data_IF_292801343684
#
_entry.id   IF_292801343684
#
_cell.length_a   1.000
_cell.length_b   1.000
_cell.length_c   1.000
_cell.angle_alpha   90.00
_cell.angle_beta   90.00
_cell.angle_gamma   90.00
#
_symmetry.space_group_name_H-M   'P 1'
#
loop_
_entity.id
_entity.type
_entity.pdbx_description
1 polymer ?
#
# COMPACT_ATOMS: atom_id res chain seq x y z
N UNK A 1 20.85 -7.85 0.45
CA UNK A 1 19.55 -7.71 0.80
C UNK A 1 19.18 -7.36 1.86
N UNK A 2 19.31 -7.84 2.72
CA UNK A 2 19.60 -7.22 4.37
C UNK A 2 20.05 -5.77 4.64
N UNK A 3 20.82 -5.37 3.98
CA UNK A 3 21.31 -3.97 4.14
C UNK A 3 20.30 -3.28 3.22
N UNK A 4 19.40 -3.22 2.52
CA UNK A 4 18.44 -2.61 1.70
C UNK A 4 17.31 -2.42 2.89
N UNK A 5 16.29 -3.44 3.41
CA UNK A 5 15.75 -3.36 4.21
C UNK A 5 16.13 -3.03 5.49
N UNK A 6 16.89 -2.89 6.18
CA UNK A 6 17.68 -2.36 6.87
C UNK A 6 17.39 -1.22 7.05
N UNK A 7 18.09 -0.01 5.66
CA UNK A 7 18.15 0.80 5.30
C UNK A 7 16.45 1.59 5.08
N UNK A 8 15.47 1.03 4.32
CA UNK A 8 14.09 1.26 4.75
C UNK A 8 13.58 1.29 6.27
N UNK A 9 13.72 0.28 6.66
CA UNK A 9 13.04 0.74 8.16
C UNK A 9 13.77 1.52 9.52
N UNK A 10 15.14 1.79 9.00
CA UNK A 10 15.77 2.95 9.55
C UNK A 10 15.33 4.49 8.93
N UNK A 11 14.33 4.45 7.80
CA UNK A 11 14.08 5.30 6.90
C UNK A 11 13.07 6.60 7.82
N UNK A 12 12.82 7.43 7.88
CA UNK A 12 11.91 8.81 8.26
C UNK A 12 10.99 8.49 7.57
N UNK A 13 10.86 8.06 5.97
CA UNK A 13 9.86 7.74 5.06
C UNK A 13 9.01 6.63 5.44
N UNK A 14 9.18 5.65 6.30
CA UNK A 14 8.24 4.62 6.50
C UNK A 14 7.61 4.63 7.73
N UNK A 15 8.75 5.55 8.70
CA UNK A 15 7.59 5.31 9.98
C UNK A 15 6.81 6.88 9.93
N UNK A 16 6.91 7.84 8.69
CA UNK A 16 6.41 8.63 8.66
C UNK A 16 4.85 7.57 8.03
N UNK A 17 4.73 6.54 6.82
CA UNK A 17 3.83 6.34 6.19
C UNK A 17 3.02 5.42 7.21
N UNK A 18 3.71 4.75 8.65
CA UNK A 18 3.09 3.78 9.13
C UNK A 18 2.29 4.82 10.12
N UNK A 19 2.97 6.05 10.61
CA UNK A 19 1.74 6.98 11.13
C UNK A 19 0.67 7.44 10.59
N UNK A 20 0.80 8.17 9.65
CA UNK A 20 -0.45 8.73 8.57
C UNK A 20 -1.23 7.31 8.63
N UNK A 21 -0.72 6.15 8.34
CA UNK A 21 -1.63 5.21 7.94
C UNK A 21 -2.90 5.18 9.43
N UNK A 22 -1.49 4.96 10.88
CA UNK A 22 -2.50 4.95 11.96
C UNK A 22 -3.27 5.85 12.20
N UNK A 23 -2.94 7.45 11.76
CA UNK A 23 -3.81 8.52 11.60
C UNK A 23 -4.96 8.56 11.13
N UNK A 24 -5.04 7.40 9.46
CA UNK A 24 -5.82 7.65 8.60
C UNK A 24 -7.32 6.53 9.21
N UNK A 25 -6.50 5.71 9.68
CA UNK A 25 -7.22 4.42 10.67
C UNK A 25 -8.12 4.83 11.50
N UNK A 26 -7.63 5.40 12.67
CA UNK A 26 -7.92 6.17 13.84
C UNK A 26 -9.12 7.23 13.82
N UNK A 27 -9.08 8.00 12.49
CA UNK A 27 -9.84 8.84 11.73
C UNK A 27 -11.26 8.13 11.33
N UNK A 28 -11.11 6.85 10.94
CA UNK A 28 -11.83 6.04 10.38
C UNK A 28 -12.86 5.00 10.96
N UNK A 29 -12.48 5.39 12.41
CA UNK A 29 -12.95 4.66 13.76
C UNK A 29 -14.53 4.91 13.92
N UNK A 30 -15.44 4.37 13.90
CA UNK A 30 -16.57 4.61 15.09
C UNK A 30 -16.82 3.77 15.93
N UNK A 31 -16.39 4.54 17.13
CA UNK A 31 -16.46 4.21 18.09
C UNK A 31 -18.11 3.69 18.63
N UNK A 32 -18.22 1.79 19.20
CA UNK A 32 -19.64 1.77 19.27
C UNK A 32 -19.99 2.47 20.90
N UNK A 33 -20.99 2.16 20.75
CA UNK A 33 -21.87 3.18 22.18
C UNK A 33 -22.46 2.25 23.25
N UNK A 34 -22.83 0.71 22.38
CA UNK A 34 -23.07 -0.39 23.07
C UNK A 34 -21.95 -1.16 23.46
N UNK A 35 -22.98 -2.46 24.45
CA UNK A 35 -21.86 -3.72 24.64
C UNK A 35 -22.26 -3.96 23.73
N UNK A 36 -21.39 -4.79 22.73
CA UNK A 36 -21.37 -5.42 21.05
C UNK A 36 -21.04 -7.25 21.48
N UNK A 37 -21.09 -7.55 20.85
CA UNK A 37 -20.73 -9.12 20.74
C UNK A 37 -19.09 -9.14 20.69
N UNK A 38 -18.66 -10.63 20.57
CA UNK A 38 -17.13 -10.55 20.56
C UNK A 38 -16.60 -10.51 19.09
N UNK A 39 -15.25 -10.12 18.69
CA UNK A 39 -14.87 -10.07 17.76
C UNK A 39 -15.38 -8.70 17.21
N UNK A 40 -16.35 -7.40 17.11
CA UNK A 40 -16.33 -6.30 16.70
C UNK A 40 -15.28 -5.43 16.51
N UNK A 41 -14.22 -5.54 17.38
CA UNK A 41 -13.01 -4.51 17.15
C UNK A 41 -12.30 -5.10 16.12
N UNK A 42 -12.34 -6.48 14.88
CA UNK A 42 -12.07 -6.83 13.92
C UNK A 42 -12.57 -5.66 12.75
N UNK A 43 -14.15 -5.98 13.33
CA UNK A 43 -14.91 -5.24 12.47
C UNK A 43 -15.02 -3.77 11.86
N UNK A 44 -14.44 -3.46 13.15
CA UNK A 44 -14.41 -2.19 13.20
C UNK A 44 -13.19 -1.14 12.82
N UNK A 45 -12.00 -1.82 12.88
CA UNK A 45 -10.96 -2.01 12.25
C UNK A 45 -11.30 -2.29 10.72
N UNK A 46 -12.08 -3.21 10.04
CA UNK A 46 -12.28 -3.30 8.39
C UNK A 46 -12.75 -2.21 8.01
N UNK A 47 -13.56 -1.87 8.69
CA UNK A 47 -14.91 -0.41 8.64
C UNK A 47 -13.43 0.18 8.09
N UNK A 48 -12.50 0.78 9.28
CA UNK A 48 -11.81 2.11 8.83
C UNK A 48 -10.96 2.09 7.70
N UNK A 49 -10.44 0.60 7.65
CA UNK A 49 -9.48 0.21 6.50
C UNK A 49 -10.82 0.98 5.20
N UNK A 50 -12.02 0.72 5.13
CA UNK A 50 -12.79 1.16 3.81
C UNK A 50 -13.33 2.42 3.92
N UNK A 51 -12.95 3.78 5.16
CA UNK A 51 -13.63 4.46 5.61
C UNK A 51 -12.41 5.51 4.28
N UNK A 52 -12.74 6.75 3.98
CA UNK A 52 -12.70 7.99 2.80
C UNK A 52 -11.51 8.21 3.92
N UNK A 53 -11.15 8.74 4.79
CA UNK A 53 -9.73 8.89 5.05
C UNK A 53 -8.26 8.04 4.88
N UNK A 54 -8.24 6.78 5.47
CA UNK A 54 -7.54 5.50 4.71
C UNK A 54 -7.48 5.45 2.98
N UNK A 55 -8.74 5.51 2.14
CA UNK A 55 -8.62 5.74 0.86
C UNK A 55 -8.35 7.00 0.50
N UNK A 56 -8.39 8.04 0.66
CA UNK A 56 -7.83 9.21 0.45
C UNK A 56 -6.14 9.64 0.54
N UNK A 57 -5.74 9.10 1.39
CA UNK A 57 -4.18 8.76 2.39
C UNK A 57 -3.51 7.48 1.47
N UNK A 58 -3.80 6.42 0.97
CA UNK A 58 -3.26 5.27 0.44
C UNK A 58 -2.45 5.73 -0.09
N UNK A 59 -2.37 6.10 -1.65
CA UNK A 59 -1.03 6.88 -2.51
C UNK A 59 0.07 7.61 -1.98
N UNK A 60 -0.06 8.03 -0.90
CA UNK A 60 0.62 8.81 0.13
C UNK A 60 1.85 7.66 0.95
N UNK A 61 0.67 7.06 1.59
CA UNK A 61 1.23 6.20 2.43
C UNK A 61 2.12 5.08 1.73
N UNK A 62 1.74 4.72 0.50
CA UNK A 62 2.29 3.92 -0.31
C UNK A 62 3.48 4.09 -1.21
N UNK A 63 4.13 5.29 -1.35
CA UNK A 63 5.38 6.27 -2.18
C UNK A 63 5.70 6.31 -0.86
N UNK A 64 5.58 6.73 0.27
CA UNK A 64 6.53 7.54 1.30
C UNK A 64 8.11 6.57 1.85
N UNK A 65 7.34 5.37 2.14
CA UNK A 65 8.24 4.44 2.42
C UNK A 65 9.85 4.33 1.82
N UNK A 66 9.81 4.04 0.51
CA UNK A 66 11.33 3.27 -0.29
C UNK A 66 10.92 4.15 -1.98
N UNK A 67 10.27 4.74 -2.67
CA UNK A 67 9.70 4.78 -3.88
C UNK A 67 11.09 5.54 -4.37
N UNK A 68 11.65 6.86 -3.88
CA UNK A 68 12.16 7.64 -4.47
C UNK A 68 13.94 6.97 -4.23
N UNK A 69 14.03 5.58 -3.70
CA UNK A 69 15.44 5.13 -3.04
C UNK A 69 16.46 4.98 -4.52
N UNK A 70 15.86 4.21 -5.69
CA UNK A 70 16.80 4.17 -6.61
C UNK A 70 17.44 5.69 -7.19
N UNK A 71 16.11 6.30 -7.23
CA UNK A 71 17.27 8.12 -7.70
C UNK A 71 17.75 8.68 -6.29
N UNK A 72 17.93 8.56 -5.43
CA UNK A 72 19.07 8.80 -4.42
C UNK A 72 20.39 8.41 -4.65
N UNK A 73 20.35 7.02 -5.04
CA UNK A 73 21.47 6.21 -5.15
C UNK A 73 21.68 6.62 -6.87
N UNK A 74 21.50 6.71 -7.38
CA UNK A 74 21.39 7.32 -8.67
C UNK A 74 22.75 8.76 -8.24
N UNK A 75 21.79 9.74 -8.15
CA UNK A 75 22.29 10.96 -7.48
C UNK A 75 23.52 11.07 -6.91
N UNK A 76 23.51 10.16 -5.58
CA UNK A 76 24.27 10.06 -5.21
C UNK A 76 26.04 9.28 -5.31
N UNK A 77 25.82 8.85 -6.67
CA UNK A 77 26.96 7.94 -7.30
C UNK A 77 27.08 6.74 -6.60
N UNK A 78 26.23 6.37 -5.87
CA UNK A 78 26.17 5.09 -4.90
C UNK A 78 26.00 3.89 -5.60
N UNK A 79 25.58 4.14 -7.05
CA UNK A 79 25.33 2.82 -8.52
C UNK A 79 27.06 2.15 -8.53
N UNK A 80 27.55 3.50 -8.83
CA UNK A 80 29.15 3.07 -9.35
C UNK A 80 29.64 2.03 -8.04
N UNK A 81 29.71 1.89 -7.13
CA UNK A 81 29.81 0.93 -5.96
C UNK A 81 29.37 -0.07 -5.75
N UNK A 82 28.00 0.06 -6.17
CA UNK A 82 26.84 -1.28 -5.82
C UNK A 82 26.96 -2.42 -6.78
N UNK A 83 26.32 -1.71 -8.11
CA UNK A 83 26.65 -2.92 -8.93
C UNK A 83 27.97 -3.48 -9.52
N UNK A 84 29.18 -3.31 -9.18
CA UNK A 84 30.10 -4.20 -9.18
C UNK A 84 30.14 -5.19 -8.51
N UNK A 85 29.81 -5.02 -7.04
CA UNK A 85 29.84 -5.83 -6.35
C UNK A 85 28.49 -6.63 -6.12
N UNK A 86 27.32 -6.06 -6.45
CA UNK A 86 25.37 -7.29 -6.55
C UNK A 86 25.56 -7.64 -7.31
N UNK A 87 25.27 -6.95 -8.72
CA UNK A 87 25.71 -7.74 -9.99
C UNK A 87 24.13 -6.86 -10.22
N UNK A 88 23.49 -6.57 -11.61
CA UNK A 88 22.52 -5.93 -11.83
C UNK A 88 21.21 -6.11 -11.29
N UNK A 89 21.28 -7.39 -12.34
CA UNK A 89 19.87 -8.33 -11.86
C UNK A 89 19.75 -8.41 -10.39
N UNK A 90 20.20 -8.96 -9.39
CA UNK A 90 20.28 -8.75 -8.03
C UNK A 90 19.82 -7.29 -7.60
N UNK A 91 20.18 -6.77 -7.76
CA UNK A 91 20.38 -5.07 -7.69
C UNK A 91 19.02 -4.85 -7.94
N UNK A 92 18.45 -5.19 -9.32
CA UNK A 92 16.95 -4.52 -9.97
C UNK A 92 16.30 -5.12 -8.42
N UNK A 93 16.13 -6.50 -8.75
CA UNK A 93 15.22 -7.35 -8.11
C UNK A 93 15.21 -7.36 -6.63
N UNK A 94 16.70 -6.40 -5.80
CA UNK A 94 16.08 -6.36 -4.58
C UNK A 94 15.56 -4.89 -4.41
N UNK A 95 15.99 -4.20 -4.97
CA UNK A 95 15.33 -2.60 -5.69
C UNK A 95 13.81 -2.53 -5.24
N UNK A 96 13.24 -3.12 -6.39
CA UNK A 96 11.60 -3.51 -6.50
C UNK A 96 11.14 -4.58 -5.23
N UNK A 97 11.53 -5.15 -4.75
CA UNK A 97 11.05 -5.84 -3.74
C UNK A 97 11.00 -5.01 -2.53
N UNK A 98 11.78 -4.22 -2.44
CA UNK A 98 12.32 -3.14 -1.33
C UNK A 98 11.16 -1.98 -1.36
N UNK A 99 10.70 -1.71 -2.34
CA UNK A 99 9.90 -0.96 -2.82
C UNK A 99 8.41 -1.02 -2.89
N UNK A 100 8.35 -2.38 -3.12
CA UNK A 100 6.84 -2.92 -3.11
C UNK A 100 6.35 -3.02 -1.97
N UNK A 101 7.43 -4.14 -1.04
CA UNK A 101 7.22 -4.41 0.62
C UNK A 101 7.67 -3.33 1.10
N UNK A 102 7.79 -2.00 0.86
CA UNK A 102 7.91 -1.03 1.95
C UNK A 102 6.27 -0.42 2.15
N UNK A 103 5.20 -0.68 1.26
CA UNK A 103 3.99 -0.19 1.22
C UNK A 103 3.38 -0.95 1.91
N UNK A 104 3.69 -2.59 1.24
CA UNK A 104 3.27 -3.76 2.04
C UNK A 104 2.74 -3.84 3.63
N UNK A 105 4.46 -3.44 4.19
CA UNK A 105 4.84 -3.66 5.68
C UNK A 105 4.51 -2.17 6.31
N UNK A 106 4.32 -0.94 5.93
CA UNK A 106 3.91 -0.43 6.12
C UNK A 106 2.18 -0.05 6.68
N UNK A 107 1.55 -0.95 6.04
CA UNK A 107 -0.36 -1.03 6.00
C UNK A 107 -0.17 -2.19 7.13
N UNK A 108 0.58 -3.31 7.09
CA UNK A 108 0.47 -4.37 8.04
C UNK A 108 0.85 -4.07 9.27
N UNK A 109 1.89 -3.38 9.52
CA UNK A 109 2.48 -2.74 10.85
C UNK A 109 1.15 -1.60 11.14
N UNK A 110 0.27 -0.67 11.07
CA UNK A 110 -0.80 -0.11 11.02
C UNK A 110 -1.84 -0.68 11.42
N UNK A 111 -2.08 -1.50 10.39
CA UNK A 111 -3.19 -2.67 10.98
C UNK A 111 -2.94 -3.25 12.39
N UNK A 112 -1.41 -4.06 12.31
CA UNK A 112 -1.77 -4.39 13.82
C UNK A 112 -1.86 -3.65 14.86
N UNK A 113 -1.04 -2.64 14.49
CA UNK A 113 -1.00 -1.87 15.74
C UNK A 113 -2.67 -0.93 16.22
N UNK A 114 -3.41 -0.65 15.03
CA UNK A 114 -4.46 -0.24 14.92
C UNK A 114 -5.63 -1.46 15.96
N UNK A 115 -5.32 -2.82 15.10
CA UNK A 115 -6.32 -3.55 15.68
C UNK A 115 -5.64 -3.97 17.04
N UNK A 116 -4.76 -4.33 17.66
CA UNK A 116 -4.33 -4.19 18.81
C UNK A 116 -4.66 -3.37 19.86
N UNK A 117 -4.14 -1.86 19.70
CA UNK A 117 -5.40 -0.95 20.17
C UNK A 117 -6.70 -1.06 20.23
N UNK A 118 -7.51 -1.04 19.37
CA UNK A 118 -8.53 -1.13 19.11
C UNK A 118 -9.41 -2.47 20.38
N UNK A 119 -8.58 -3.58 20.22
CA UNK A 119 -8.60 -4.71 21.18
C UNK A 119 -8.94 -4.32 22.72
N UNK A 120 -7.56 -3.58 22.75
CA UNK A 120 -7.63 -3.34 24.20
C UNK A 120 -8.76 -2.34 24.62
N UNK A 121 -9.26 -1.54 23.70
CA UNK A 121 -10.57 -0.55 23.87
C UNK A 121 -11.60 -1.22 23.98
N UNK A 122 -11.93 -1.89 23.52
CA UNK A 122 -13.43 -3.08 22.95
C UNK A 122 -13.07 -4.15 23.64
N UNK A 123 -12.25 -4.65 24.59
CA UNK A 123 -12.55 -5.76 25.13
C UNK A 123 -12.94 -6.05 26.39
N UNK A 124 -12.89 -4.81 26.97
CA UNK A 124 -13.67 -4.56 28.11
C UNK A 124 -15.03 -4.57 27.89
N UNK A 125 -15.45 -4.16 26.75
CA UNK A 125 -16.72 -3.50 26.66
C UNK A 125 -17.47 -4.85 25.75
N UNK A 126 -17.32 -5.84 25.26
CA UNK A 126 -17.93 -7.10 24.78
C UNK A 126 -18.01 -8.18 25.83
N UNK A 127 -19.16 -8.27 24.89
CA UNK A 127 -19.93 -9.89 25.51
C UNK A 127 -18.70 -11.09 25.37
N UNK A 128 -18.27 -11.93 26.56
CA UNK A 128 -17.79 -12.75 26.43
C UNK A 128 -18.58 -13.95 26.03
N UNK A 129 -17.86 -14.72 24.45
CA UNK A 129 -18.34 -15.55 23.37
C UNK A 129 -17.07 -15.72 22.69
N UNK A 130 -17.24 -16.75 22.02
CA UNK A 130 -16.22 -17.40 20.97
C UNK A 130 -16.28 -16.19 19.65
N UNK A 131 -14.79 -15.82 19.32
CA UNK A 131 -14.77 -14.61 18.04
C UNK A 131 -15.45 -15.84 16.70
N UNK A 132 -16.09 -15.35 16.13
CA UNK A 132 -16.29 -15.80 14.71
C UNK A 132 -14.84 -15.58 13.82
N UNK A 133 -14.79 -16.50 12.81
CA UNK A 133 -13.92 -16.49 11.91
C UNK A 133 -13.84 -15.76 10.96
N UNK A 134 -15.57 -15.23 10.55
CA UNK A 134 -15.95 -14.32 9.36
C UNK A 134 -15.19 -12.49 9.54
N UNK A 135 -15.19 -12.17 10.89
CA UNK A 135 -14.47 -10.79 10.82
C UNK A 135 -12.96 -11.17 10.59
N UNK A 136 -12.48 -12.15 11.08
CA UNK A 136 -11.12 -11.75 11.30
C UNK A 136 -10.27 -12.17 9.47
N UNK A 137 -11.80 -12.97 8.65
CA UNK A 137 -10.86 -13.47 7.31
C UNK A 137 -11.05 -11.98 6.21
N UNK A 138 -12.82 -11.33 6.75
CA UNK A 138 -12.95 -9.52 6.08
C UNK A 138 -11.93 -9.05 6.43
N UNK A 139 -11.26 -8.62 7.58
CA UNK A 139 -10.27 -7.85 7.78
C UNK A 139 -9.17 -8.00 7.19
N UNK A 140 -8.23 -9.40 7.51
CA UNK A 140 -7.45 -9.72 6.50
C UNK A 140 -7.31 -9.62 5.12
N UNK A 141 -7.98 -9.50 4.18
CA UNK A 141 -8.28 -9.71 2.96
C UNK A 141 -8.71 -8.28 2.69
N UNK A 142 -9.06 -7.47 3.69
CA UNK A 142 -9.06 -5.86 3.39
C UNK A 142 -7.80 -5.41 3.61
N UNK A 143 -6.87 -6.01 4.54
CA UNK A 143 -5.47 -5.15 4.76
C UNK A 143 -4.35 -6.24 3.75
N UNK A 144 -4.56 -6.98 2.73
CA UNK A 144 -3.93 -7.42 1.91
C UNK A 144 -4.27 -7.03 0.37
N UNK A 145 -5.43 -6.34 0.43
CA UNK A 145 -5.99 -5.69 -1.01
C UNK A 145 -5.30 -4.10 -0.49
N UNK A 146 -5.41 -3.58 0.39
CA UNK A 146 -4.61 -2.49 0.88
C UNK A 146 -3.15 -2.38 0.10
N UNK A 147 -2.49 -3.34 0.59
CA UNK A 147 -0.94 -3.79 0.62
C UNK A 147 -0.57 -4.21 -0.59
N UNK A 148 -1.35 -4.63 -2.01
CA UNK A 148 -1.31 -5.23 -3.01
C UNK A 148 -1.60 -3.59 -3.79
N UNK A 149 -2.47 -2.83 -3.46
CA UNK A 149 -2.46 -1.44 -4.26
C UNK A 149 -1.50 -0.88 -3.40
N UNK A 150 -1.30 -0.51 -2.14
CA UNK A 150 0.06 -0.01 -1.74
C UNK A 150 1.15 0.05 -2.93
N UNK A 151 1.56 -1.78 -2.80
CA UNK A 151 2.55 -2.04 -3.42
C UNK A 151 2.69 -1.51 -4.84
N UNK A 152 1.90 -1.51 -5.45
CA UNK A 152 1.24 -0.93 -7.17
C UNK A 152 1.83 0.39 -7.22
N UNK A 153 1.16 0.99 -6.14
CA UNK A 153 1.47 2.94 -6.15
C UNK A 153 3.01 2.85 -6.06
N UNK A 154 3.52 2.04 -4.71
CA UNK A 154 5.00 2.16 -4.59
C UNK A 154 6.01 2.20 -5.94
N UNK A 155 5.55 0.94 -6.62
CA UNK A 155 6.24 0.87 -7.71
C UNK A 155 5.93 1.99 -8.58
N UNK A 156 4.92 2.35 -9.23
CA UNK A 156 4.14 3.52 -10.03
C UNK A 156 4.98 4.93 -9.48
N UNK A 157 5.32 4.74 -8.14
CA UNK A 157 5.70 6.12 -7.59
C UNK A 157 7.69 6.14 -8.17
N UNK A 158 8.57 4.63 -8.22
CA UNK A 158 9.41 4.23 -8.48
C UNK A 158 9.71 4.84 -9.84
N UNK A 159 8.88 4.44 -10.89
CA UNK A 159 8.78 4.54 -12.35
C UNK A 159 8.71 6.05 -12.58
N UNK A 160 7.55 6.57 -12.15
CA UNK A 160 7.75 8.24 -11.72
C UNK A 160 9.01 9.32 -11.42
N UNK A 161 9.60 8.81 -10.89
CA UNK A 161 10.57 9.00 -9.90
C UNK A 161 11.82 9.01 -10.83
N UNK A 162 11.92 7.89 -11.64
CA UNK A 162 13.19 7.49 -12.10
C UNK A 162 12.85 8.52 -13.54
N UNK A 163 11.91 8.47 -14.24
CA UNK A 163 11.44 9.01 -15.54
C UNK A 163 11.45 10.57 -15.50
N UNK A 164 10.79 10.91 -14.21
CA UNK A 164 11.18 12.84 -14.31
C UNK A 164 12.22 13.20 -13.40
N UNK A 165 13.65 12.21 -12.96
CA UNK A 165 14.73 12.78 -12.18
C UNK A 165 14.35 13.19 -11.13
N UNK A 166 13.43 13.05 -10.42
CA UNK A 166 12.90 13.85 -8.86
C UNK A 166 12.09 12.99 -8.17
N UNK A 167 12.26 13.59 -7.10
CA UNK A 167 12.09 13.00 -6.13
C UNK A 167 10.11 13.18 -5.90
N UNK A 168 9.71 14.65 -6.02
CA UNK A 168 8.27 15.38 -6.06
C UNK A 168 7.39 14.60 -7.29
N UNK A 169 8.53 14.24 -8.30
CA UNK A 169 7.72 12.98 -9.27
C UNK A 169 6.96 11.59 -9.02
N UNK A 170 8.14 11.49 -7.85
CA UNK A 170 7.89 10.05 -7.14
C UNK A 170 6.41 10.39 -6.16
N UNK A 171 6.73 11.22 -6.04
CA UNK A 171 5.43 11.23 -4.87
C UNK A 171 4.39 11.94 -5.74
N UNK A 172 4.08 12.77 -6.16
CA UNK A 172 3.08 13.88 -6.74
C UNK A 172 2.36 12.66 -7.68
N UNK A 173 2.57 12.37 -8.69
CA UNK A 173 2.53 11.47 -9.71
C UNK A 173 1.24 10.25 -9.23
N UNK A 174 1.88 9.14 -8.70
CA UNK A 174 0.84 8.33 -7.93
C UNK A 174 -0.28 8.77 -7.43
N UNK A 175 -0.59 10.04 -6.64
CA UNK A 175 -1.65 10.68 -6.16
C UNK A 175 -2.30 11.37 -7.37
N UNK A 176 -1.94 12.04 -8.22
CA UNK A 176 -2.79 12.33 -9.31
C UNK A 176 -3.13 11.42 -9.99
N UNK A 177 -2.54 10.53 -10.57
CA UNK A 177 -2.90 9.37 -10.96
C UNK A 177 -4.44 8.65 -10.40
N UNK A 178 -4.31 8.66 -8.84
CA UNK A 178 -5.13 7.74 -8.14
C UNK A 178 -6.39 8.42 -7.91
N UNK A 179 -6.43 9.72 -7.98
CA UNK A 179 -7.28 10.95 -7.97
C UNK A 179 -7.84 10.92 -9.20
N UNK A 180 -6.90 11.07 -9.96
CA UNK A 180 -7.80 11.20 -11.49
C UNK A 180 -8.63 9.83 -11.89
N UNK A 181 -7.94 8.04 -11.32
CA UNK A 181 -8.79 6.90 -11.61
C UNK A 181 -10.19 7.84 -11.02
N UNK A 182 -10.27 8.17 -9.40
CA UNK A 182 -11.68 8.49 -8.96
C UNK A 182 -12.51 9.10 -9.94
N UNK A 183 -11.96 10.28 -10.37
CA UNK A 183 -12.23 12.02 -10.91
C UNK A 183 -13.23 10.76 -12.23
N UNK A 184 -12.26 10.32 -13.18
CA UNK A 184 -13.11 9.66 -14.51
C UNK A 184 -14.02 8.49 -14.34
N UNK A 185 -13.91 7.92 -12.98
CA UNK A 185 -14.87 6.78 -12.78
C UNK A 185 -16.40 7.65 -12.16
N UNK A 186 -16.20 8.73 -11.22
CA UNK A 186 -17.19 9.44 -10.77
C UNK A 186 -18.19 10.26 -12.20
N UNK A 187 -17.58 10.67 -12.97
CA UNK A 187 -17.94 11.76 -14.18
C UNK A 187 -18.15 11.26 -15.14
N UNK A 188 -17.07 10.22 -15.85
CA UNK A 188 -17.40 9.82 -17.23
C UNK A 188 -17.60 8.07 -17.47
N UNK A 189 -17.34 7.48 -16.59
CA UNK A 189 -17.59 5.95 -16.54
C UNK A 189 -18.16 5.55 -15.51
N UNK A 190 -19.12 5.68 -15.05
CA UNK A 190 -19.93 5.23 -13.69
C UNK A 190 -20.19 3.60 -13.67
N UNK A 191 -19.70 2.58 -15.19
CA UNK A 191 -19.70 1.25 -14.91
C UNK A 191 -18.77 0.76 -14.71
N UNK A 192 -17.51 1.66 -15.08
CA UNK A 192 -16.13 1.30 -14.75
C UNK A 192 -15.49 1.01 -13.87
N UNK A 193 -15.71 -0.43 -13.14
CA UNK A 193 -15.38 -0.68 -11.75
C UNK A 193 -13.93 -0.73 -11.24
N UNK A 194 -13.69 -1.00 -12.13
CA UNK A 194 -11.83 -1.17 -12.23
C UNK A 194 -10.91 0.29 -12.64
N UNK A 195 -11.55 1.60 -12.31
CA UNK A 195 -11.18 2.96 -12.53
C UNK A 195 -11.45 3.41 -10.85
N UNK A 196 -11.75 2.16 -10.10
CA UNK A 196 -12.56 3.31 -8.45
C UNK A 196 -11.64 2.44 -7.47
N UNK A 197 -10.15 3.16 -6.65
CA UNK A 197 -9.88 2.70 -6.11
C UNK A 197 -10.42 2.45 -4.47
N UNK A 198 -11.27 3.20 -4.40
CA UNK A 198 -12.14 2.41 -3.11
C UNK A 198 -12.42 1.56 -3.49
N UNK A 199 -13.40 0.67 -3.94
CA UNK A 199 -13.55 -0.45 -4.24
C UNK A 199 -12.91 -1.45 -4.53
N UNK A 200 -11.47 -1.26 -5.33
CA UNK A 200 -10.28 -2.41 -4.66
C UNK A 200 -9.80 -2.46 -3.47
N UNK A 201 -10.28 -1.44 -2.41
CA UNK A 201 -10.17 -1.51 -1.35
C UNK A 201 -11.24 -2.38 -0.30
N UNK A 202 -12.44 -2.21 -0.86
CA UNK A 202 -13.83 -2.67 -0.39
C UNK A 202 -13.84 -4.04 -0.24
N UNK A 203 -13.87 -4.22 -1.80
CA UNK A 203 -14.16 -5.19 -2.52
C UNK A 203 -15.47 -5.67 -2.48
N UNK A 204 -16.74 -4.61 -2.24
CA UNK A 204 -18.06 -4.70 -2.31
C UNK A 204 -18.85 -4.78 -3.18
N UNK A 205 -18.07 -4.41 -4.75
CA UNK A 205 -18.55 -4.76 -6.12
C UNK A 205 -18.14 -6.36 -6.28
N UNK A 206 -19.29 -6.79 -6.78
CA UNK A 206 -19.15 -7.97 -7.70
C UNK A 206 -18.24 -7.80 -8.62
N UNK A 207 -16.99 -8.66 -9.11
CA UNK A 207 -16.27 -8.87 -10.00
C UNK A 207 -15.89 -10.22 -10.24
N UNK A 208 -16.80 -10.36 -11.72
CA UNK A 208 -16.89 -11.79 -12.08
C UNK A 208 -17.97 -12.06 -11.07
N UNK A 209 -18.39 -13.97 -11.39
CA UNK A 209 -19.25 -14.56 -10.93
C UNK A 209 -19.20 -15.44 -9.34
N UNK A 210 -17.49 -15.22 -9.03
CA UNK A 210 -17.94 -15.36 -7.96
C UNK A 210 -16.47 -14.63 -7.20
N UNK A 211 -16.52 -13.43 -7.73
CA UNK A 211 -15.44 -12.29 -7.09
C UNK A 211 -13.72 -12.33 -6.71
N UNK A 212 -13.71 -13.46 -7.75
CA UNK A 212 -11.98 -13.35 -8.06
C UNK A 212 -11.24 -12.61 -8.79
N UNK A 213 -12.21 -11.96 -10.09
CA UNK A 213 -11.94 -10.91 -10.71
C UNK A 213 -11.00 -9.95 -10.31
N UNK A 214 -11.47 -9.34 -8.60
CA UNK A 214 -10.83 -8.36 -8.14
C UNK A 214 -9.04 -8.77 -8.18
N UNK A 215 -9.04 -10.03 -7.16
CA UNK A 215 -7.49 -10.70 -7.15
C UNK A 215 -6.64 -10.97 -7.77
N UNK A 216 -7.51 -11.18 -9.25
CA UNK A 216 -6.45 -11.37 -10.46
C UNK A 216 -6.20 -9.74 -10.91
N UNK A 217 -7.52 -8.62 -10.71
CA UNK A 217 -6.95 -7.51 -11.58
C UNK A 217 -5.79 -7.23 -10.60
N UNK A 218 -5.94 -6.99 -9.27
CA UNK A 218 -4.76 -6.33 -8.21
C UNK A 218 -3.51 -7.21 -8.49
N UNK A 219 -3.26 -7.93 -8.56
CA UNK A 219 -2.30 -9.29 -8.92
C UNK A 219 -1.69 -8.91 -10.28
N UNK A 220 -2.32 -8.55 -11.60
CA UNK A 220 -1.82 -7.89 -12.56
C UNK A 220 -1.60 -6.62 -12.89
N UNK A 221 -2.13 -5.84 -12.06
CA UNK A 221 -2.21 -4.41 -11.74
C UNK A 221 -0.32 -4.32 -11.10
N UNK A 222 -0.38 -5.35 -10.13
CA UNK A 222 0.96 -4.84 -9.30
C UNK A 222 2.12 -5.74 -10.18
N UNK A 223 2.08 -6.42 -11.19
CA UNK A 223 3.00 -7.59 -11.88
C UNK A 223 3.72 -6.31 -12.80
N UNK A 224 2.19 -5.76 -13.23
CA UNK A 224 2.91 -4.84 -14.73
C UNK A 224 3.71 -3.72 -14.34
N UNK A 225 3.19 -3.26 -12.85
CA UNK A 225 4.05 -2.13 -12.23
C UNK A 225 5.23 -2.60 -12.45
N UNK A 226 5.42 -3.68 -11.10
CA UNK A 226 6.57 -4.19 -10.92
C UNK A 226 7.63 -4.54 -11.69
N UNK A 227 6.95 -4.82 -13.10
CA UNK A 227 7.57 -5.42 -14.48
C UNK A 227 7.83 -3.83 -15.34
N UNK A 228 7.37 -3.00 -15.44
CA UNK A 228 7.68 -1.95 -15.54
C UNK A 228 8.50 -0.71 -15.00
N UNK A 229 8.56 -1.19 -13.46
CA UNK A 229 9.74 -0.19 -12.81
C UNK A 229 10.77 -1.06 -12.58
N UNK A 230 10.80 -2.55 -12.86
CA UNK A 230 11.90 -3.32 -13.60
C UNK A 230 12.98 -2.57 -14.50
N UNK A 231 11.89 -2.37 -15.78
CA UNK A 231 12.46 -2.27 -16.88
C UNK A 231 12.81 -0.52 -17.20
N UNK A 232 12.15 0.60 -16.21
CA UNK A 232 12.63 1.50 -15.93
C UNK A 232 14.43 1.80 -15.42
N UNK A 233 14.17 1.08 -14.82
CA UNK A 233 15.62 0.87 -13.23
C UNK A 233 16.99 -0.05 -14.53
N UNK A 234 16.38 -1.05 -15.54
CA UNK A 234 17.67 -1.27 -16.22
C UNK A 234 17.35 -0.51 -17.56
N UNK A 235 16.74 0.36 -18.05
CA UNK A 235 17.10 1.17 -18.98
C UNK A 235 17.97 2.72 -18.63
N UNK A 236 17.57 2.98 -17.39
CA UNK A 236 18.29 4.29 -17.06
C UNK A 236 20.04 3.30 -16.52
N UNK A 237 20.14 2.45 -16.19
CA UNK A 237 21.48 1.37 -15.67
C UNK A 237 22.18 1.46 -16.73
N UNK A 238 21.13 1.23 -18.43
CA UNK A 238 22.07 1.42 -19.42
C UNK A 238 22.38 2.70 -20.21
N UNK A 239 21.82 3.53 -19.74
CA UNK A 239 22.05 5.03 -20.72
C UNK A 239 22.97 5.90 -19.98
N UNK A 240 23.63 5.14 -18.38
CA UNK A 240 24.42 6.41 -17.82
C UNK A 240 25.52 5.60 -17.15
#
# INVERSE_FOLDING_TARGET
MESEWRRMYTGRGFWLSVALCVAGLLAGITWPSEVQPSGTFFTMVQKAFCAKPVCYLLPVIAVLPWSDSFLREWKSGYLKAALPRTGRRAYVEIKILTVAGGGILAVWLAAIVVTFGSFLVCFPQEKAGNIAAEPVQMLAATVLRCSLVGASFASLGGICGILGGSADMAFGIPLVVYYFCMILKERYFPDALWLYPPQWISGAARWGERGEGLWLFLLLMLAVLMGGHAATIYGKIEAG
#
